data_IF_151534158144
#
_entry.id   IF_151534158144
#
_cell.length_a   1.000
_cell.length_b   1.000
_cell.length_c   1.000
_cell.angle_alpha   90.00
_cell.angle_beta   90.00
_cell.angle_gamma   90.00
#
_symmetry.space_group_name_H-M   'P 1'
#
loop_
_entity.id
_entity.type
_entity.pdbx_description
1 polymer ?
#
# COMPACT_ATOMS: atom_id res chain seq x y z
N UNK A 1 -3.41 12.05 -46.72
CA UNK A 1 -4.66 11.00 -46.54
C UNK A 1 -4.07 10.00 -45.55
N UNK A 2 -4.55 9.29 -44.51
CA UNK A 2 -4.43 8.27 -43.85
C UNK A 2 -3.95 8.65 -42.25
N UNK A 3 -4.62 8.71 -41.77
CA UNK A 3 -3.82 8.25 -39.89
C UNK A 3 -3.71 7.19 -39.73
N UNK A 4 -2.73 6.95 -38.79
CA UNK A 4 -2.39 5.43 -37.81
C UNK A 4 -3.05 6.13 -36.36
N UNK A 5 -3.69 4.73 -35.92
CA UNK A 5 -4.58 4.99 -34.34
C UNK A 5 -4.05 3.86 -33.91
N UNK A 6 -3.47 4.50 -32.83
CA UNK A 6 -3.53 3.77 -31.28
C UNK A 6 -4.22 2.06 -30.79
N UNK A 7 -4.32 1.56 -29.87
CA UNK A 7 -4.22 0.87 -28.90
C UNK A 7 -3.92 -0.94 -29.70
N UNK A 8 -3.79 -1.35 -28.43
CA UNK A 8 -3.75 -1.69 -26.55
C UNK A 8 -3.45 -3.24 -26.28
N UNK A 9 -2.77 -3.78 -25.28
CA UNK A 9 -3.03 -4.54 -24.53
C UNK A 9 -2.10 -5.83 -24.35
N UNK A 10 -1.83 -6.24 -23.36
CA UNK A 10 -1.88 -7.50 -21.88
C UNK A 10 -0.93 -8.81 -22.14
N UNK A 11 0.29 -8.34 -21.71
CA UNK A 11 0.82 -8.94 -21.11
C UNK A 11 0.99 -9.50 -19.38
N UNK A 12 0.08 -10.89 -19.19
CA UNK A 12 0.22 -11.43 -18.40
C UNK A 12 1.21 -12.42 -18.04
N UNK A 13 2.29 -12.87 -17.36
CA UNK A 13 3.14 -13.70 -17.10
C UNK A 13 2.89 -13.25 -15.30
N UNK A 14 2.17 -14.75 -15.81
CA UNK A 14 1.99 -15.16 -13.50
C UNK A 14 3.38 -15.97 -13.64
N UNK A 15 4.10 -15.21 -12.48
CA UNK A 15 5.46 -16.30 -11.88
C UNK A 15 4.67 -16.20 -9.81
N UNK A 16 3.96 -17.38 -9.19
CA UNK A 16 4.70 -17.34 -8.15
C UNK A 16 5.45 -17.20 -7.59
N UNK A 17 4.83 -16.84 -6.28
CA UNK A 17 6.03 -16.75 -5.25
C UNK A 17 5.54 -17.07 -3.52
N UNK A 18 5.34 -18.65 -3.10
CA UNK A 18 4.87 -17.97 -2.10
C UNK A 18 5.79 -18.11 -0.12
N UNK A 19 4.88 -17.34 0.08
CA UNK A 19 4.91 -16.38 1.56
C UNK A 19 4.90 -17.21 2.92
N UNK A 20 5.61 -18.21 3.23
CA UNK A 20 5.37 -18.93 4.55
C UNK A 20 5.32 -18.05 5.65
N UNK A 21 4.22 -17.54 6.17
CA UNK A 21 4.16 -17.20 7.83
C UNK A 21 3.63 -17.87 8.54
N UNK A 22 4.64 -18.77 9.61
CA UNK A 22 4.51 -19.29 10.74
C UNK A 22 4.55 -17.68 11.64
N UNK A 23 3.75 -17.30 12.22
CA UNK A 23 3.53 -16.53 13.30
C UNK A 23 2.31 -17.51 14.70
N UNK A 24 3.37 -18.29 15.65
CA UNK A 24 2.37 -18.40 16.41
C UNK A 24 1.80 -17.13 17.64
N UNK A 25 0.60 -17.08 17.54
CA UNK A 25 -0.27 -16.42 18.32
C UNK A 25 -0.45 -16.78 19.87
N UNK A 26 0.71 -16.62 20.81
CA UNK A 26 0.67 -16.96 22.10
C UNK A 26 -0.74 -16.52 22.46
N UNK A 27 -1.45 -17.26 23.04
CA UNK A 27 -2.56 -16.82 23.44
C UNK A 27 -1.93 -16.04 25.30
N UNK A 28 -2.47 -15.14 25.60
CA UNK A 28 -2.23 -14.11 26.62
C UNK A 28 -3.89 -14.61 27.35
N UNK A 29 -3.78 -15.04 28.86
CA UNK A 29 -5.19 -15.45 29.40
C UNK A 29 -5.60 -14.36 30.28
N UNK A 30 -6.05 -13.11 29.52
CA UNK A 30 -6.69 -12.33 30.10
C UNK A 30 -7.23 -11.14 29.88
N UNK A 31 -8.77 -11.48 29.20
CA UNK A 31 -9.19 -10.00 29.39
C UNK A 31 -10.90 -9.73 28.81
N UNK A 32 -12.04 -9.61 28.84
CA UNK A 32 -13.11 -9.29 28.19
C UNK A 32 -14.37 -10.49 27.19
N UNK A 33 -14.79 -10.85 28.58
CA UNK A 33 -16.28 -10.83 28.30
C UNK A 33 -16.67 -9.83 26.85
N UNK A 34 -17.22 -10.06 25.66
CA UNK A 34 -18.36 -9.59 25.38
C UNK A 34 -19.28 -10.64 24.37
N UNK A 35 -20.63 -10.20 24.94
CA UNK A 35 -21.65 -11.33 24.54
C UNK A 35 -21.81 -10.51 23.23
N UNK A 36 -21.61 -11.65 22.28
CA UNK A 36 -22.28 -11.41 20.74
C UNK A 36 -23.66 -11.36 21.57
N UNK A 37 -24.62 -10.47 21.20
CA UNK A 37 -26.18 -10.72 20.30
C UNK A 37 -26.50 -10.65 19.49
N UNK A 38 -26.54 -12.03 18.65
CA UNK A 38 -27.78 -12.10 17.67
C UNK A 38 -29.16 -11.77 17.26
N UNK A 39 -29.20 -10.99 15.95
CA UNK A 39 -30.49 -10.72 15.64
C UNK A 39 -31.08 -11.34 15.20
N UNK A 40 -32.12 -11.72 16.05
CA UNK A 40 -33.08 -12.69 15.00
C UNK A 40 -34.30 -11.77 15.16
N UNK A 41 -34.56 -11.42 13.67
CA UNK A 41 -36.12 -10.32 13.33
C UNK A 41 -36.63 -11.44 12.86
N UNK A 42 -37.75 -11.46 14.15
CA UNK A 42 -39.13 -11.82 14.52
C UNK A 42 -40.47 -10.45 14.85
N UNK A 43 -40.62 -10.31 13.46
CA UNK A 43 -41.62 -9.46 13.10
C UNK A 43 -42.93 -9.86 14.10
N UNK A 44 -43.39 -9.41 14.64
CA UNK A 44 -44.05 -9.19 15.91
C UNK A 44 -45.38 -7.92 14.57
N UNK A 45 -45.74 -8.25 14.47
CA UNK A 45 -47.07 -7.60 13.50
C UNK A 45 -48.17 -7.58 14.73
N UNK A 46 -48.70 -6.46 15.67
CA UNK A 46 -49.40 -5.78 16.42
C UNK A 46 -50.57 -5.59 15.62
N UNK A 47 -51.17 -6.71 15.34
CA UNK A 47 -52.60 -6.27 14.97
C UNK A 47 -53.69 -5.35 15.91
N UNK A 48 -53.44 -3.84 15.50
CA UNK A 48 -54.63 -3.42 15.94
C UNK A 48 -55.87 -3.49 16.09
N UNK A 49 -56.58 -4.30 16.93
CA UNK A 49 -58.10 -4.45 17.15
C UNK A 49 -58.24 -3.93 17.86
N UNK A 50 -58.83 -2.55 17.45
CA UNK A 50 -59.72 -1.78 17.95
C UNK A 50 -61.47 -2.39 18.33
N UNK A 51 -61.15 -2.51 19.89
CA UNK A 51 -62.33 -2.47 20.73
C UNK A 51 -62.53 -1.01 21.06
N UNK A 52 -63.89 -0.77 20.22
CA UNK A 52 -64.65 0.61 20.98
C UNK A 52 -64.95 0.06 22.02
N UNK A 53 -64.63 0.56 23.38
CA UNK A 53 -65.24 0.51 24.58
C UNK A 53 -65.39 2.18 24.79
N UNK A 54 -66.40 2.45 24.76
CA UNK A 54 -66.90 3.61 25.10
C UNK A 54 -65.94 4.19 26.85
N UNK A 55 -65.15 4.58 26.39
CA UNK A 55 -64.27 5.01 28.09
C UNK A 55 -65.02 6.32 28.07
N UNK A 56 -65.77 6.60 29.07
CA UNK A 56 -66.42 7.72 29.78
C UNK A 56 -65.02 8.21 29.86
N UNK A 57 -64.77 9.63 29.49
CA UNK A 57 -63.70 10.76 29.70
C UNK A 57 -63.66 11.30 31.18
N UNK A 58 -63.34 10.06 31.96
CA UNK A 58 -63.52 11.11 33.43
C UNK A 58 -62.51 11.69 33.48
N UNK A 59 -62.61 13.17 33.67
CA UNK A 59 -62.55 14.55 34.11
C UNK A 59 -61.39 13.77 35.12
N UNK A 60 -59.97 14.17 34.83
CA UNK A 60 -59.19 13.99 36.06
C UNK A 60 -59.77 15.42 37.36
N UNK A 61 -60.05 14.59 38.44
CA UNK A 61 -60.15 15.05 39.53
C UNK A 61 -59.38 15.87 40.17
N UNK A 62 -59.63 16.89 39.81
CA UNK A 62 -58.01 17.69 40.65
C UNK A 62 -58.63 17.95 41.97
N UNK A 63 -57.77 17.58 43.23
CA UNK A 63 -57.74 17.59 44.03
C UNK A 63 -57.61 18.91 45.28
N UNK A 64 -58.88 19.59 44.92
CA UNK A 64 -58.09 20.83 45.66
C UNK A 64 -57.16 20.76 46.76
N UNK A 65 -56.72 22.09 47.39
CA UNK A 65 -56.07 21.67 48.53
C UNK A 65 -56.81 22.03 49.62
N UNK A 66 -56.38 20.94 50.90
CA UNK A 66 -57.28 22.17 52.20
C UNK A 66 -57.12 23.31 52.13
N UNK A 67 -58.21 23.98 52.88
CA UNK A 67 -58.00 25.27 52.96
C UNK A 67 -56.80 25.76 53.97
N UNK A 68 -55.79 26.16 54.66
CA UNK A 68 -54.95 26.64 55.45
C UNK A 68 -56.27 27.09 56.79
N UNK A 69 -56.87 26.60 57.77
CA UNK A 69 -57.71 26.74 58.63
C UNK A 69 -56.21 26.73 59.76
N UNK A 70 -56.72 28.33 60.35
CA UNK A 70 -55.95 29.02 61.61
C UNK A 70 -56.35 27.60 62.83
N UNK A 71 -54.73 28.03 63.73
CA UNK A 71 -54.99 27.16 64.89
C UNK A 71 -55.89 27.34 65.54
N UNK A 72 -56.49 28.36 65.92
CA UNK A 72 -57.50 29.06 66.98
C UNK A 72 -58.46 28.77 66.40
N UNK A 73 -59.09 28.17 64.83
CA UNK A 73 -60.39 27.56 64.39
C UNK A 73 -60.35 26.09 64.69
N UNK A 74 -58.58 25.38 64.61
CA UNK A 74 -59.06 23.90 64.95
C UNK A 74 -59.33 23.40 66.39
N UNK A 75 -59.00 24.62 67.08
CA UNK A 75 -59.58 23.80 68.71
C UNK A 75 -61.38 24.20 69.13
N UNK A 76 -62.30 25.37 68.06
CA UNK A 76 -63.02 25.31 67.93
C UNK A 76 -63.94 24.48 67.27
N UNK A 77 -62.87 23.70 65.89
CA UNK A 77 -63.64 22.85 65.23
C UNK A 77 -63.87 21.72 66.25
N UNK A 78 -62.83 21.26 67.02
CA UNK A 78 -62.65 19.99 67.83
C UNK A 78 -63.90 19.45 68.71
N UNK A 79 -63.87 20.42 69.44
CA UNK A 79 -65.45 20.46 70.78
C UNK A 79 -66.96 20.23 70.09
N UNK A 80 -66.89 20.74 68.77
CA UNK A 80 -68.01 20.50 67.76
C UNK A 80 -67.96 19.10 66.66
N UNK A 81 -67.11 18.22 66.71
CA UNK A 81 -66.69 17.06 66.06
C UNK A 81 -68.03 15.76 66.16
N UNK A 82 -68.37 15.09 65.13
CA UNK A 82 -69.67 14.35 65.55
C UNK A 82 -68.60 13.30 66.70
N UNK A 83 -67.80 12.75 66.97
CA UNK A 83 -66.96 12.33 67.71
C UNK A 83 -66.99 12.97 69.31
N UNK A 84 -67.00 13.72 69.45
CA UNK A 84 -67.08 14.69 70.90
C UNK A 84 -68.63 14.67 71.07
N UNK A 85 -69.54 14.85 69.98
CA UNK A 85 -70.50 14.99 70.51
C UNK A 85 -71.41 13.63 70.69
N UNK A 86 -70.68 12.32 69.92
CA UNK A 86 -71.97 11.35 70.28
C UNK A 86 -71.14 11.24 72.28
N UNK A 87 -69.69 11.53 72.54
CA UNK A 87 -69.16 11.03 73.64
C UNK A 87 -69.95 12.09 74.89
N UNK A 88 -70.35 13.33 74.93
CA UNK A 88 -71.05 14.00 75.35
C UNK A 88 -72.90 13.32 75.38
N UNK A 89 -73.12 12.87 74.05
CA UNK A 89 -74.57 12.06 74.39
C UNK A 89 -74.40 10.51 75.41
N UNK A 90 -73.74 9.97 74.96
CA UNK A 90 -73.03 9.22 75.82
C UNK A 90 -72.62 9.51 77.37
N UNK A 91 -72.31 10.46 77.95
CA UNK A 91 -71.50 10.82 79.22
C UNK A 91 -73.42 11.09 79.76
N UNK A 92 -73.96 12.12 78.54
CA UNK A 92 -75.67 12.36 79.42
C UNK A 92 -76.37 11.47 79.66
N UNK A 93 -76.12 10.30 78.44
CA UNK A 93 -76.97 8.70 79.36
C UNK A 93 -76.49 8.09 80.22
N UNK A 94 -75.26 8.82 80.93
CA UNK A 94 -74.90 7.92 82.09
C UNK A 94 -73.85 6.63 81.97
N UNK A 95 -73.45 5.95 80.77
CA UNK A 95 -72.91 5.00 80.56
C UNK A 95 -71.34 5.33 80.02
N UNK A 96 -71.20 6.37 81.02
CA UNK A 96 -69.81 7.34 80.53
C UNK A 96 -69.45 7.78 81.74
N UNK A 97 -68.24 6.98 82.43
CA UNK A 97 -67.82 7.68 83.78
C UNK A 97 -67.24 9.57 83.07
N UNK A 98 -67.10 10.34 84.03
CA UNK A 98 -66.21 11.73 83.35
C UNK A 98 -64.62 11.50 83.37
N UNK A 99 -63.95 10.67 83.77
CA UNK A 99 -62.90 10.12 83.93
C UNK A 99 -62.82 9.27 82.49
N UNK A 100 -63.17 8.30 82.17
CA UNK A 100 -63.18 7.68 81.29
C UNK A 100 -63.70 8.50 79.35
N UNK A 101 -64.48 9.18 79.54
CA UNK A 101 -65.13 10.76 78.61
C UNK A 101 -63.39 11.65 78.64
N UNK A 102 -62.91 12.15 79.90
CA UNK A 102 -61.78 12.74 79.22
C UNK A 102 -60.79 12.10 78.92
N UNK A 103 -60.43 10.66 79.21
CA UNK A 103 -59.28 9.83 78.57
C UNK A 103 -59.69 9.23 77.13
N UNK A 104 -60.89 9.31 76.64
CA UNK A 104 -61.19 9.13 75.11
C UNK A 104 -60.90 10.27 74.02
N UNK A 105 -61.58 11.59 75.02
CA UNK A 105 -61.35 12.85 74.14
C UNK A 105 -59.74 13.02 73.93
N UNK A 106 -59.12 12.92 75.21
CA UNK A 106 -57.60 13.20 75.12
C UNK A 106 -57.08 11.88 74.33
N UNK A 107 -57.53 10.62 73.92
CA UNK A 107 -57.21 10.30 72.85
C UNK A 107 -57.54 10.13 71.36
N UNK A 108 -58.82 11.29 71.16
CA UNK A 108 -59.20 11.18 69.72
C UNK A 108 -58.35 12.61 69.91
N UNK A 109 -57.93 13.47 70.26
CA UNK A 109 -56.98 14.46 70.16
C UNK A 109 -56.09 14.25 70.12
N UNK A 110 -55.13 13.39 70.44
CA UNK A 110 -53.67 12.58 69.95
C UNK A 110 -53.95 12.27 68.64
N UNK A 111 -54.97 11.08 68.41
CA UNK A 111 -55.25 10.67 67.17
C UNK A 111 -55.52 12.04 65.98
N UNK A 112 -56.07 13.25 66.07
CA UNK A 112 -56.32 13.84 65.29
C UNK A 112 -55.01 15.04 65.30
N UNK A 113 -54.33 14.89 66.00
CA UNK A 113 -52.81 15.73 65.99
C UNK A 113 -51.98 14.72 64.88
N UNK A 114 -51.91 13.63 65.35
CA UNK A 114 -51.04 12.59 64.42
C UNK A 114 -51.83 12.43 62.69
N UNK A 115 -53.25 12.31 62.40
CA UNK A 115 -53.55 12.72 61.21
C UNK A 115 -53.23 14.13 60.49
N UNK A 116 -53.44 15.11 61.61
CA UNK A 116 -52.45 16.31 60.67
C UNK A 116 -51.15 16.99 60.73
N UNK A 117 -50.63 15.77 61.15
CA UNK A 117 -49.05 15.63 61.07
C UNK A 117 -48.67 15.11 59.90
N UNK A 118 -49.16 14.01 60.11
CA UNK A 118 -49.11 12.89 58.50
C UNK A 118 -49.29 13.84 57.41
N UNK A 119 -50.74 14.42 57.44
CA UNK A 119 -51.00 14.73 55.88
C UNK A 119 -50.56 16.16 55.91
N UNK A 120 -50.44 17.14 56.90
CA UNK A 120 -48.87 18.06 56.35
C UNK A 120 -47.48 17.60 55.90
N UNK A 121 -47.26 16.08 56.52
CA UNK A 121 -45.70 15.92 55.80
C UNK A 121 -46.28 14.97 54.27
N UNK A 122 -47.19 14.53 54.13
CA UNK A 122 -47.62 14.42 52.95
C UNK A 122 -47.63 15.09 51.89
N UNK A 123 -48.17 16.42 52.23
CA UNK A 123 -48.73 17.88 51.49
C UNK A 123 -46.87 18.31 51.19
N UNK A 124 -46.05 18.16 52.57
CA UNK A 124 -44.76 18.54 51.80
C UNK A 124 -43.53 17.85 51.27
N UNK A 125 -44.24 16.36 51.39
CA UNK A 125 -43.52 15.37 50.61
C UNK A 125 -43.67 15.45 49.02
N UNK A 126 -45.23 15.71 48.91
CA UNK A 126 -45.53 15.81 46.99
C UNK A 126 -45.14 17.21 46.95
N UNK A 127 -45.29 18.59 47.29
CA UNK A 127 -44.25 19.45 47.33
C UNK A 127 -43.03 19.20 46.79
N UNK A 128 -42.36 18.70 47.33
CA UNK A 128 -40.66 17.99 47.05
C UNK A 128 -40.90 17.19 45.78
N UNK A 129 -41.82 16.04 45.71
CA UNK A 129 -41.91 15.28 44.47
C UNK A 129 -41.80 16.11 43.64
N UNK A 130 -42.92 17.09 43.33
CA UNK A 130 -43.26 18.08 42.44
C UNK A 130 -41.91 18.57 41.53
N UNK A 131 -41.01 19.37 42.85
CA UNK A 131 -39.76 20.43 42.74
C UNK A 131 -38.88 19.44 42.18
N UNK A 132 -38.50 18.11 42.68
CA UNK A 132 -37.40 17.21 41.76
C UNK A 132 -38.19 16.82 40.46
N UNK A 133 -39.40 16.09 39.95
CA UNK A 133 -39.77 16.35 39.20
C UNK A 133 -39.09 17.67 38.02
N UNK A 134 -40.15 18.36 38.20
CA UNK A 134 -39.73 19.50 37.77
C UNK A 134 -38.01 19.61 36.89
N UNK A 135 -37.07 19.42 38.52
CA UNK A 135 -35.58 19.45 38.27
C UNK A 135 -35.10 18.63 36.95
N UNK A 136 -35.52 17.06 37.21
CA UNK A 136 -35.36 16.07 36.74
C UNK A 136 -35.53 16.49 34.89
N UNK A 137 -36.87 16.98 34.92
CA UNK A 137 -37.02 17.05 33.36
C UNK A 137 -36.16 18.30 32.77
N UNK A 138 -35.69 19.56 33.45
CA UNK A 138 -34.92 20.67 33.37
C UNK A 138 -33.42 19.64 32.73
N UNK A 139 -33.23 18.89 33.74
CA UNK A 139 -31.48 18.58 33.41
C UNK A 139 -31.59 17.35 32.68
N UNK A 140 -32.76 16.83 31.95
CA UNK A 140 -33.20 16.06 30.48
C UNK A 140 -33.00 16.80 29.72
N UNK A 141 -33.63 18.17 29.58
CA UNK A 141 -33.62 18.93 28.65
C UNK A 141 -31.98 19.53 28.07
N UNK A 142 -31.69 19.70 29.06
CA UNK A 142 -30.10 20.44 29.16
C UNK A 142 -28.97 19.10 28.39
N UNK A 143 -29.28 17.87 29.39
CA UNK A 143 -28.37 16.84 28.52
C UNK A 143 -29.01 16.43 27.21
N UNK A 144 -30.04 16.29 26.48
CA UNK A 144 -30.84 15.96 25.28
C UNK A 144 -30.05 17.20 24.37
N UNK A 145 -30.47 18.57 24.87
CA UNK A 145 -29.06 19.85 24.19
C UNK A 145 -27.99 19.16 23.87
N UNK A 146 -26.69 18.87 24.95
CA UNK A 146 -26.10 18.80 25.24
C UNK A 146 -25.09 17.62 23.97
N UNK A 147 -25.97 16.32 24.15
CA UNK A 147 -26.02 15.30 23.31
C UNK A 147 -26.32 15.66 22.14
N UNK A 148 -27.36 16.55 21.62
CA UNK A 148 -27.56 17.04 20.27
C UNK A 148 -26.49 17.50 19.51
N UNK A 149 -25.64 16.70 18.49
CA UNK A 149 -24.74 17.68 17.63
C UNK A 149 -25.51 19.20 17.03
N UNK A 150 -24.78 19.97 17.12
CA UNK A 150 -25.21 21.25 16.71
C UNK A 150 -25.32 20.97 15.24
N UNK A 151 -26.53 21.20 15.05
CA UNK A 151 -27.14 20.99 13.75
C UNK A 151 -26.85 22.28 13.11
N UNK A 152 -26.32 23.15 13.49
CA UNK A 152 -26.29 24.19 13.30
C UNK A 152 -25.05 24.85 13.96
N UNK A 153 -23.83 25.36 12.99
CA UNK A 153 -22.92 26.41 13.68
C UNK A 153 -23.60 27.53 14.20
N UNK A 154 -23.96 27.72 15.31
CA UNK A 154 -24.67 29.00 16.44
C UNK A 154 -23.87 29.64 16.69
N UNK A 155 -22.68 29.49 17.01
CA UNK A 155 -21.67 30.07 18.00
C UNK A 155 -20.26 30.36 17.15
N UNK A 156 -19.29 31.40 17.22
CA UNK A 156 -18.38 31.59 16.89
C UNK A 156 -17.45 30.13 17.48
N UNK A 157 -17.55 29.64 18.93
CA UNK A 157 -16.53 28.84 19.39
C UNK A 157 -16.89 27.66 18.36
N UNK A 158 -18.42 27.22 17.46
CA UNK A 158 -18.56 25.73 16.86
C UNK A 158 -17.80 26.37 15.72
N UNK A 159 -17.89 27.74 15.07
CA UNK A 159 -17.00 27.88 13.62
C UNK A 159 -15.80 27.99 13.81
N UNK A 160 -14.95 28.21 14.41
CA UNK A 160 -13.66 28.06 15.32
C UNK A 160 -13.15 26.56 15.36
N UNK A 161 -13.97 25.74 15.56
CA UNK A 161 -13.84 24.23 16.03
C UNK A 161 -13.53 23.77 14.70
N UNK A 162 -15.43 23.99 13.82
CA UNK A 162 -15.03 23.62 12.56
C UNK A 162 -13.81 23.72 11.67
N UNK A 163 -13.40 24.98 11.59
CA UNK A 163 -12.31 25.72 11.47
C UNK A 163 -10.70 24.94 11.44
N UNK A 164 -10.60 25.04 12.73
CA UNK A 164 -9.59 24.04 13.16
C UNK A 164 -9.60 22.72 12.67
N UNK A 165 -10.40 22.17 12.77
CA UNK A 165 -10.88 20.35 12.44
C UNK A 165 -10.44 20.42 10.87
N UNK A 166 -11.28 21.10 10.26
CA UNK A 166 -10.69 21.26 8.39
C UNK A 166 -9.35 21.40 8.27
N UNK A 167 -8.51 22.71 8.77
CA UNK A 167 -7.11 22.87 9.06
C UNK A 167 -6.45 21.86 9.40
N UNK A 168 -6.82 20.78 10.34
CA UNK A 168 -5.75 19.47 11.03
C UNK A 168 -5.95 19.07 10.03
N UNK A 169 -7.08 18.43 9.34
CA UNK A 169 -7.30 17.26 7.90
C UNK A 169 -6.35 17.90 6.89
N UNK A 170 -7.00 18.87 6.32
CA UNK A 170 -5.62 19.56 5.34
C UNK A 170 -4.45 19.44 5.53
N UNK A 171 -4.40 19.61 7.13
CA UNK A 171 -2.48 19.79 7.09
C UNK A 171 -2.38 18.46 6.98
N UNK A 172 -3.09 17.22 7.73
CA UNK A 172 -2.80 15.98 7.86
C UNK A 172 -2.92 15.08 6.31
N UNK A 173 -3.67 15.44 5.31
CA UNK A 173 -3.39 15.45 3.88
C UNK A 173 -1.93 15.84 3.28
N UNK A 174 -1.98 17.16 3.28
CA UNK A 174 -0.41 17.42 2.57
C UNK A 174 0.53 16.73 3.61
N UNK A 175 0.62 16.14 4.29
CA UNK A 175 1.30 15.62 4.82
C UNK A 175 1.94 14.39 4.38
N UNK A 176 1.02 13.21 4.45
CA UNK A 176 0.64 12.05 3.34
C UNK A 176 0.89 12.72 2.02
N UNK A 177 0.70 13.34 1.01
CA UNK A 177 1.32 13.81 -0.12
C UNK A 177 2.74 14.30 0.28
N UNK A 178 3.22 15.07 1.09
CA UNK A 178 4.42 15.11 1.12
C UNK A 178 5.43 14.27 1.13
N UNK A 179 5.52 13.61 2.17
CA UNK A 179 5.87 12.06 2.25
C UNK A 179 5.72 11.16 1.36
N UNK A 180 4.99 11.19 -0.13
CA UNK A 180 4.67 10.20 -1.32
C UNK A 180 5.09 11.01 -2.45
N UNK A 181 5.81 12.19 -1.77
CA UNK A 181 6.37 13.30 -2.98
C UNK A 181 7.98 12.99 -3.18
N UNK A 182 8.22 13.03 -1.55
CA UNK A 182 9.46 12.80 -0.77
C UNK A 182 10.37 11.39 -1.36
N UNK A 183 9.42 10.35 -0.99
CA UNK A 183 9.70 8.97 -1.48
C UNK A 183 9.75 8.98 -3.08
N UNK A 184 8.82 9.72 -4.10
CA UNK A 184 8.87 9.69 -5.25
C UNK A 184 10.18 10.41 -5.75
N UNK A 185 10.67 11.40 -5.21
CA UNK A 185 11.74 12.47 -5.19
C UNK A 185 13.13 11.59 -5.38
N UNK A 186 13.25 10.65 -4.23
CA UNK A 186 14.13 9.67 -4.00
C UNK A 186 14.45 8.91 -4.33
N UNK A 187 13.60 8.04 -5.24
CA UNK A 187 13.29 6.85 -6.37
C UNK A 187 13.95 7.67 -7.61
N UNK A 188 13.67 8.80 -8.09
CA UNK A 188 13.89 9.48 -9.26
C UNK A 188 15.14 9.46 -9.44
N UNK A 189 15.63 10.02 -7.94
CA UNK A 189 17.26 10.17 -7.54
C UNK A 189 17.75 9.33 -7.61
N UNK A 190 17.61 7.86 -7.45
CA UNK A 190 18.74 6.92 -7.43
C UNK A 190 18.51 6.38 -9.10
N UNK A 191 17.25 6.94 -9.73
CA UNK A 191 17.24 6.25 -11.09
C UNK A 191 18.08 6.88 -11.91
N UNK A 192 18.24 8.56 -11.53
CA UNK A 192 18.90 9.13 -12.40
C UNK A 192 20.58 9.43 -12.13
N UNK A 193 20.83 8.41 -10.85
CA UNK A 193 22.05 8.31 -11.10
C UNK A 193 22.87 7.14 -11.38
N UNK A 194 21.87 5.97 -11.50
CA UNK A 194 21.88 4.89 -12.27
C UNK A 194 22.03 5.14 -13.80
N UNK A 195 21.04 5.93 -14.38
CA UNK A 195 21.01 6.12 -15.84
C UNK A 195 22.62 6.65 -15.38
N UNK A 196 23.20 8.05 -15.26
CA UNK A 196 24.19 8.29 -15.07
C UNK A 196 25.49 7.83 -15.46
N UNK A 197 25.55 6.64 -14.81
CA UNK A 197 26.59 5.59 -14.77
C UNK A 197 26.04 5.15 -15.12
N UNK A 198 25.47 4.82 -15.74
CA UNK A 198 25.44 3.91 -17.16
C UNK A 198 25.81 4.29 -18.14
N UNK A 199 25.36 5.52 -18.42
CA UNK A 199 25.94 6.73 -19.37
C UNK A 199 27.13 7.21 -19.57
N UNK A 200 28.11 6.77 -18.63
CA UNK A 200 29.78 6.78 -18.52
C UNK A 200 29.63 5.45 -18.72
N UNK A 201 29.43 4.81 -18.47
CA UNK A 201 30.20 3.48 -19.13
C UNK A 201 30.30 3.30 -20.54
N UNK A 202 28.99 3.92 -21.45
CA UNK A 202 29.10 4.34 -22.64
C UNK A 202 30.15 5.27 -23.57
N UNK A 203 31.03 4.37 -24.39
CA UNK A 203 32.51 5.49 -24.85
C UNK A 203 31.46 6.76 -25.46
N UNK A 204 32.12 7.39 -25.32
CA UNK A 204 32.07 9.25 -25.40
C UNK A 204 31.91 8.84 -27.43
N UNK A 205 31.04 9.77 -28.29
CA UNK A 205 30.68 10.36 -29.85
C UNK A 205 32.64 10.10 -29.92
N UNK A 206 33.04 11.04 -29.24
CA UNK A 206 34.50 11.72 -29.52
C UNK A 206 35.48 10.08 -29.27
N UNK A 207 35.23 9.37 -28.58
CA UNK A 207 36.26 8.25 -28.23
C UNK A 207 36.05 6.89 -29.28
N UNK A 208 34.46 7.27 -29.26
CA UNK A 208 34.04 6.34 -30.90
C UNK A 208 34.78 6.67 -32.53
N UNK A 209 35.20 7.65 -32.31
CA UNK A 209 35.68 8.73 -33.85
C UNK A 209 36.96 8.73 -33.83
N UNK A 210 37.69 9.34 -32.68
CA UNK A 210 39.42 9.00 -32.30
C UNK A 210 39.60 7.19 -32.73
N UNK A 211 38.74 6.35 -32.45
CA UNK A 211 38.87 4.81 -32.44
C UNK A 211 38.72 4.11 -33.90
N UNK A 212 37.74 5.13 -34.40
CA UNK A 212 37.20 4.96 -36.13
C UNK A 212 38.72 5.31 -36.77
N UNK A 213 39.10 6.49 -36.69
CA UNK A 213 40.26 7.34 -36.81
C UNK A 213 41.24 6.40 -37.13
N UNK A 214 41.38 5.67 -35.70
CA UNK A 214 42.81 5.05 -35.88
C UNK A 214 42.67 3.58 -36.52
N UNK A 215 41.60 3.16 -36.79
CA UNK A 215 41.31 1.80 -37.65
C UNK A 215 41.22 2.04 -39.00
N UNK A 216 40.87 3.18 -39.36
CA UNK A 216 41.27 3.89 -40.42
C UNK A 216 42.68 3.88 -41.40
N UNK A 217 43.44 4.60 -40.35
CA UNK A 217 44.79 4.69 -39.98
C UNK A 217 45.61 3.21 -40.60
N UNK A 218 45.26 2.46 -39.97
CA UNK A 218 45.89 1.09 -40.33
C UNK A 218 45.26 0.33 -40.89
N UNK A 219 44.05 0.24 -40.90
CA UNK A 219 43.84 -0.44 -42.65
C UNK A 219 44.34 0.35 -43.96
N UNK A 220 44.42 1.72 -43.69
CA UNK A 220 45.37 2.44 -44.88
C UNK A 220 46.70 2.09 -45.23
N UNK A 221 47.52 1.66 -43.69
CA UNK A 221 48.66 1.60 -43.49
C UNK A 221 48.73 -0.37 -44.48
N UNK A 222 47.53 -1.06 -43.85
CA UNK A 222 48.03 -2.21 -44.10
C UNK A 222 47.51 -2.59 -45.87
N UNK A 223 46.83 -1.76 -46.35
CA UNK A 223 46.31 -1.57 -47.86
C UNK A 223 47.97 -1.04 -48.60
N UNK A 224 48.84 -0.53 -47.54
CA UNK A 224 49.97 0.34 -48.55
C UNK A 224 51.15 -1.06 -48.34
N UNK A 225 51.22 -2.16 -47.50
CA UNK A 225 52.24 -3.07 -47.40
C UNK A 225 51.89 -3.98 -48.26
N UNK A 226 50.53 -4.40 -48.56
CA UNK A 226 49.77 -5.13 -49.39
C UNK A 226 50.13 -4.72 -50.56
N UNK A 227 49.79 -3.62 -51.12
CA UNK A 227 50.79 -3.35 -51.77
C UNK A 227 51.84 -3.58 -52.46
N UNK A 228 52.56 -2.70 -51.21
CA UNK A 228 54.90 -3.35 -51.28
C UNK A 228 54.62 -4.27 -51.49
N UNK A 229 54.00 -5.71 -50.79
CA UNK A 229 54.59 -7.02 -50.79
C UNK A 229 54.33 -7.27 -52.41
N UNK A 230 53.02 -6.97 -52.89
CA UNK A 230 52.43 -7.18 -53.72
C UNK A 230 53.24 -7.02 -55.52
N UNK A 231 54.49 -5.74 -55.04
CA UNK A 231 55.28 -5.62 -56.16
C UNK A 231 56.44 -6.11 -55.95
N UNK A 232 56.99 -6.90 -54.52
CA UNK A 232 57.84 -7.28 -54.38
C UNK A 232 57.92 -8.81 -54.80
N UNK A 233 57.09 -9.29 -55.11
CA UNK A 233 56.58 -10.58 -55.02
C UNK A 233 56.50 -10.79 -56.75
N UNK A 234 56.44 -9.78 -57.34
CA UNK A 234 56.22 -9.35 -58.84
C UNK A 234 57.55 -9.00 -59.18
N UNK A 235 58.53 -8.27 -58.54
CA UNK A 235 59.64 -8.26 -58.64
C UNK A 235 60.93 -9.40 -58.76
N UNK A 236 60.68 -10.23 -57.66
CA UNK A 236 61.22 -11.58 -57.15
C UNK A 236 60.64 -12.68 -58.53
N UNK A 237 59.86 -12.36 -59.25
CA UNK A 237 59.18 -13.77 -60.02
C UNK A 237 59.65 -13.26 -61.07
N UNK A 238 59.74 -11.77 -61.82
CA UNK A 238 60.86 -11.56 -63.01
C UNK A 238 62.22 -11.99 -62.50
N UNK A 239 62.93 -11.42 -61.82
CA UNK A 239 64.47 -11.80 -61.44
C UNK A 239 64.31 -13.39 -61.69
N UNK A 240 63.71 -14.44 -60.86
CA UNK A 240 63.86 -15.67 -60.76
C UNK A 240 63.10 -16.13 -62.37
N UNK A 241 62.57 -15.94 -62.84
CA UNK A 241 62.11 -15.57 -64.94
C UNK A 241 63.55 -15.61 -66.16
N UNK A 242 64.60 -14.48 -65.26
CA UNK A 242 65.63 -14.09 -65.91
C UNK A 242 66.67 -15.24 -65.37
N UNK A 243 66.70 -15.45 -64.22
CA UNK A 243 67.47 -16.69 -63.90
C UNK A 243 67.55 -17.82 -64.31
N UNK A 244 65.93 -17.88 -64.38
CA UNK A 244 65.72 -19.92 -65.04
C UNK A 244 66.19 -19.19 -66.69
N UNK A 245 66.07 -18.31 -67.58
CA UNK A 245 66.46 -18.28 -68.61
C UNK A 245 67.79 -18.40 -69.06
N UNK A 246 68.72 -17.40 -68.01
CA UNK A 246 69.90 -18.08 -67.84
C UNK A 246 70.64 -19.23 -67.54
N UNK A 247 70.16 -19.87 -66.87
CA UNK A 247 70.49 -21.30 -66.09
C UNK A 247 69.86 -22.44 -67.57
N UNK A 248 69.12 -21.71 -68.71
CA UNK A 248 68.58 -22.81 -69.46
C UNK A 248 69.34 -22.85 -70.41
N UNK A 249 69.54 -21.71 -70.87
CA UNK A 249 70.63 -20.83 -71.75
C UNK A 249 72.34 -21.44 -71.28
N UNK A 250 72.56 -21.89 -70.27
CA UNK A 250 74.08 -22.33 -69.59
C UNK A 250 73.62 -23.97 -69.88
N UNK A 251 72.99 -24.03 -69.63
CA UNK A 251 72.70 -25.96 -69.82
C UNK A 251 72.97 -26.55 -70.97
N UNK A 252 72.43 -25.74 -71.90
CA UNK A 252 72.45 -26.08 -73.77
C UNK A 252 73.79 -25.58 -73.61
N UNK A 253 74.51 -24.82 -72.95
CA UNK A 253 76.12 -24.36 -73.64
C UNK A 253 76.96 -25.37 -73.20
N UNK A 254 76.59 -26.11 -71.87
CA UNK A 254 76.66 -27.07 -70.87
C UNK A 254 76.59 -28.49 -71.73
N UNK A 255 75.78 -28.95 -72.34
CA UNK A 255 75.48 -29.97 -73.24
C UNK A 255 76.46 -29.91 -74.58
N UNK A 256 76.42 -28.67 -75.59
CA UNK A 256 76.93 -28.68 -76.48
C UNK A 256 78.44 -28.96 -76.36
N UNK A 257 78.60 -28.41 -75.16
CA UNK A 257 80.79 -28.16 -74.74
C UNK A 257 80.62 -29.85 -75.01
N UNK A 258 79.62 -30.85 -73.40
CA UNK A 258 80.15 -32.16 -73.03
C UNK A 258 80.09 -33.06 -74.50
N UNK A 259 78.67 -32.75 -75.68
CA UNK A 259 79.10 -33.60 -76.89
C UNK A 259 80.11 -33.14 -77.76
N UNK A 260 80.37 -32.20 -77.89
CA UNK A 260 82.16 -31.40 -78.32
C UNK A 260 82.89 -32.53 -77.80
N UNK A 261 82.93 -32.57 -76.43
CA UNK A 261 84.17 -33.30 -75.96
C UNK A 261 84.06 -34.30 -76.23
N UNK A 262 82.83 -35.59 -76.27
CA UNK A 262 82.79 -36.84 -76.58
C UNK A 262 82.95 -36.91 -77.95
N UNK A 263 82.92 -36.16 -79.06
CA UNK A 263 83.39 -36.06 -80.50
C UNK A 263 84.77 -35.98 -80.47
N UNK A 264 85.33 -34.99 -79.87
CA UNK A 264 86.94 -34.95 -79.90
C UNK A 264 87.16 -36.26 -78.95
N UNK A 265 86.97 -36.67 -78.33
CA UNK A 265 87.17 -37.90 -77.10
C UNK A 265 87.44 -39.19 -78.64
N UNK A 266 86.39 -39.55 -79.33
CA UNK A 266 85.93 -40.62 -80.52
C UNK A 266 87.43 -40.03 -81.36
N UNK A 267 87.40 -39.25 -82.02
CA UNK A 267 88.29 -38.75 -82.50
C UNK A 267 90.02 -38.88 -82.26
N UNK A 268 90.05 -38.76 -81.36
CA UNK A 268 91.37 -38.96 -80.68
C UNK A 268 91.63 -40.28 -80.51
N UNK A 269 90.73 -41.23 -79.99
CA UNK A 269 90.40 -43.02 -79.89
C UNK A 269 91.09 -43.38 -81.42
N UNK A 270 90.27 -42.42 -82.57
CA UNK A 270 90.51 -43.07 -84.04
C UNK A 270 91.51 -42.67 -84.35
N UNK A 271 92.19 -41.67 -84.06
CA UNK A 271 93.69 -41.39 -84.42
C UNK A 271 94.62 -42.23 -83.94
N UNK A 272 94.18 -42.80 -82.15
CA UNK A 272 95.15 -43.67 -81.39
C UNK A 272 95.10 -44.95 -81.81
N UNK A 273 94.19 -45.64 -82.24
CA UNK A 273 94.33 -46.59 -83.41
C UNK A 273 94.90 -46.86 -84.67
N UNK A 274 95.25 -45.37 -85.40
CA UNK A 274 95.81 -45.65 -86.84
C UNK A 274 96.50 -45.92 -86.85
N UNK A 275 98.06 -45.64 -85.76
CA UNK A 275 99.41 -46.58 -86.13
C UNK A 275 99.23 -47.74 -86.02
N UNK A 276 98.02 -48.64 -85.34
CA UNK A 276 98.01 -49.94 -85.03
C UNK A 276 97.29 -50.54 -86.51
N UNK A 277 96.79 -49.69 -86.96
CA UNK A 277 96.25 -50.48 -88.14
C UNK A 277 96.95 -50.15 -89.77
N UNK A 278 97.81 -49.05 -89.28
CA UNK A 278 98.79 -49.19 -90.15
C UNK A 278 100.42 -50.09 -89.96
N UNK A 279 100.51 -50.15 -88.52
CA UNK A 279 101.18 -51.79 -88.52
C UNK A 279 100.34 -52.88 -89.12
N UNK A 280 99.21 -53.31 -89.04
CA UNK A 280 98.67 -54.19 -89.26
C UNK A 280 99.01 -54.19 -90.65
N UNK A 281 98.58 -52.81 -91.65
CA UNK A 281 98.73 -52.53 -92.79
C UNK A 281 100.30 -53.05 -93.85
N UNK A 282 101.02 -52.61 -92.88
CA UNK A 282 102.37 -52.86 -93.70
C UNK A 282 102.95 -54.24 -92.76
N UNK A 283 102.26 -54.96 -92.13
CA UNK A 283 102.79 -56.39 -91.96
C UNK A 283 101.97 -56.93 -92.45
N UNK A 284 100.77 -57.02 -93.41
CA UNK A 284 100.25 -57.72 -94.47
C UNK A 284 100.43 -57.23 -95.38
N UNK A 285 101.35 -56.02 -95.72
CA UNK A 285 102.26 -55.72 -97.02
C UNK A 285 103.27 -56.65 -97.36
N UNK A 286 104.10 -56.44 -95.93
CA UNK A 286 105.52 -57.45 -95.88
C UNK A 286 105.15 -59.09 -96.10
N UNK A 287 104.06 -59.48 -96.17
CA UNK A 287 103.84 -60.41 -96.31
C UNK A 287 103.30 -61.04 -97.70
N UNK A 288 103.44 -60.17 -98.40
CA UNK A 288 102.52 -60.14 -99.80
C UNK A 288 104.24 -59.56 -100.44
N UNK A 289 105.16 -59.83 -100.44
CA UNK A 289 106.82 -59.76 -101.14
C UNK A 289 107.40 -60.98 -100.50
#
# INVERSE_FOLDING_TARGET
MSAHSDDDDDDHSQDDQDYDTDQQVVEDPNNQQQNAFVTDDADVELSNQQQTGEYEEIEPIEAQPPNEIDADEQERQQSGTPAFRTLEDLFKEGTLTGTQMALLKSKYMELQNALTLSRQAEGRLRQEEHTYLAQIEKQKRILEEGESFPDKITTEVQQRRKDLLKYSNDLACTNERLFDLEYKIKALEEDKRALEKEKARIPNQHDIDEKVKNLRKECDELKRQIAQKKSEITDQNLLLGDKRKKYTTTTKQFDELTHSIENLEAEYLQSKLKPAELLKQTDSLSLQR
#
